data_IF_427796036578
#
_entry.id   IF_427796036578
#
_cell.length_a   1.000
_cell.length_b   1.000
_cell.length_c   1.000
_cell.angle_alpha   90.00
_cell.angle_beta   90.00
_cell.angle_gamma   90.00
#
_symmetry.space_group_name_H-M   'P 1'
#
loop_
_entity.id
_entity.type
_entity.pdbx_description
1 polymer ?
#
# COMPACT_ATOMS: atom_id res chain seq x y z
N UNK A 1 10.16 -10.27 -16.55
CA UNK A 1 10.77 -10.39 -14.79
C UNK A 1 12.06 -11.68 -15.29
N UNK A 2 13.27 -11.41 -14.86
CA UNK A 2 14.39 -12.65 -14.94
C UNK A 2 14.29 -12.94 -13.44
N UNK A 3 14.87 -14.35 -13.20
CA UNK A 3 15.13 -14.31 -11.80
C UNK A 3 16.73 -15.06 -11.75
N UNK A 4 17.57 -14.89 -10.80
CA UNK A 4 18.48 -16.18 -10.77
C UNK A 4 19.29 -15.40 -9.46
N UNK A 5 19.55 -17.06 -8.73
CA UNK A 5 20.30 -16.53 -7.34
C UNK A 5 19.26 -15.96 -6.19
N UNK A 6 18.25 -16.23 -6.02
CA UNK A 6 17.36 -15.18 -5.15
C UNK A 6 16.71 -14.00 -5.38
N UNK A 7 17.60 -13.68 -6.26
CA UNK A 7 17.40 -12.20 -7.15
C UNK A 7 16.48 -11.88 -8.49
N UNK A 8 15.61 -10.80 -8.56
CA UNK A 8 14.63 -10.75 -9.39
C UNK A 8 14.83 -9.45 -10.22
N UNK A 9 14.54 -9.29 -11.52
CA UNK A 9 15.00 -8.28 -11.42
C UNK A 9 13.60 -7.75 -12.52
N UNK A 10 12.72 -7.21 -12.75
CA UNK A 10 11.64 -6.51 -13.45
C UNK A 10 12.30 -5.01 -13.95
N UNK A 11 11.82 -5.60 -15.54
CA UNK A 11 11.57 -4.05 -16.32
C UNK A 11 11.05 -3.28 -15.78
N UNK A 12 11.54 -1.49 -16.45
CA UNK A 12 10.60 -0.65 -16.18
C UNK A 12 9.12 -0.68 -16.19
N UNK A 13 8.07 -0.31 -15.59
CA UNK A 13 7.24 0.14 -15.65
C UNK A 13 6.25 -1.44 -15.19
N UNK A 14 7.00 -2.78 -15.14
CA UNK A 14 6.52 -4.37 -15.03
C UNK A 14 5.72 -3.56 -13.85
N UNK A 15 4.23 -4.68 -14.19
CA UNK A 15 3.64 -5.16 -12.58
C UNK A 15 4.37 -6.19 -11.80
N UNK A 16 4.59 -6.45 -10.54
CA UNK A 16 5.29 -6.74 -9.72
C UNK A 16 4.02 -7.82 -8.91
N UNK A 17 3.04 -7.26 -8.69
CA UNK A 17 2.17 -7.71 -8.29
C UNK A 17 0.95 -6.96 -8.07
N UNK A 18 -0.26 -7.31 -8.24
CA UNK A 18 -1.80 -6.79 -7.60
C UNK A 18 -2.16 -6.88 -6.67
N UNK A 19 -2.93 -6.24 -6.05
CA UNK A 19 -3.79 -6.26 -4.96
C UNK A 19 -4.95 -7.76 -5.09
N UNK A 20 -4.74 -8.33 -4.18
CA UNK A 20 -5.44 -9.80 -4.39
C UNK A 20 -4.64 -11.20 -4.38
N UNK A 21 -3.49 -10.64 -4.91
CA UNK A 21 -3.07 -11.97 -5.14
C UNK A 21 -2.08 -12.52 -4.17
N UNK A 22 -1.97 -13.38 -4.10
CA UNK A 22 -1.23 -15.03 -3.12
C UNK A 22 0.10 -14.19 -3.05
N UNK A 23 0.62 -14.43 -1.30
CA UNK A 23 1.62 -13.84 -0.77
C UNK A 23 2.67 -14.81 -0.45
N UNK A 24 3.74 -15.28 -1.08
CA UNK A 24 4.75 -16.25 -0.22
C UNK A 24 6.12 -15.88 -0.33
N UNK A 25 6.30 -14.20 -0.43
CA UNK A 25 7.43 -13.73 -0.33
C UNK A 25 7.48 -12.23 -0.13
N UNK A 26 8.77 -11.35 0.54
CA UNK A 26 8.74 -10.02 0.28
C UNK A 26 9.45 -9.55 -0.62
N UNK A 27 10.05 -8.61 -0.84
CA UNK A 27 11.66 -8.28 -1.36
C UNK A 27 12.57 -6.99 -1.00
N UNK A 28 13.71 -7.07 -0.84
CA UNK A 28 14.45 -6.09 -0.43
C UNK A 28 15.16 -6.02 -1.88
N UNK A 29 14.39 -4.21 -2.03
CA UNK A 29 15.35 -3.36 -3.35
C UNK A 29 17.06 -3.11 -3.18
N UNK A 30 17.72 -3.61 -4.04
CA UNK A 30 19.29 -3.30 -4.18
C UNK A 30 18.90 -2.34 -5.10
N UNK A 31 18.89 -2.01 -5.69
CA UNK A 31 19.03 -0.69 -7.47
C UNK A 31 17.42 -0.53 -8.02
N UNK A 32 17.36 0.48 -8.01
CA UNK A 32 16.13 1.39 -8.60
C UNK A 32 14.80 1.48 -7.39
N UNK A 33 13.45 1.68 -7.59
CA UNK A 33 12.82 1.98 -6.99
C UNK A 33 11.04 1.34 -7.35
N UNK A 34 10.10 1.06 -6.70
CA UNK A 34 8.83 0.59 -6.82
C UNK A 34 7.69 1.67 -6.20
N UNK A 35 7.09 1.78 -7.02
CA UNK A 35 5.41 2.36 -6.62
C UNK A 35 4.26 1.44 -6.33
N UNK A 36 3.97 2.35 -5.07
CA UNK A 36 2.65 1.65 -4.55
C UNK A 36 1.60 1.87 -4.59
N UNK A 37 0.67 1.11 -4.55
CA UNK A 37 -1.04 2.23 -5.41
C UNK A 37 -1.91 1.34 -4.57
N UNK A 38 -3.16 1.71 -4.75
CA UNK A 38 -4.10 1.50 -4.06
C UNK A 38 -4.92 0.87 -5.22
N UNK A 39 -5.74 -0.15 -5.00
CA UNK A 39 -6.51 -0.42 -6.00
C UNK A 39 -7.14 0.26 -6.70
N UNK A 40 -7.43 1.71 -6.50
CA UNK A 40 -8.51 2.73 -7.54
C UNK A 40 -7.26 3.22 -7.96
N UNK A 41 -6.21 3.14 -8.05
CA UNK A 41 -4.75 3.73 -8.65
C UNK A 41 -4.17 5.04 -7.59
N UNK A 42 -4.62 5.39 -6.42
CA UNK A 42 -4.12 6.20 -5.43
C UNK A 42 -2.35 5.83 -5.12
N UNK A 43 -1.66 6.52 -5.32
CA UNK A 43 0.12 6.25 -5.55
C UNK A 43 -0.07 6.52 -3.91
N UNK A 44 0.35 5.56 -3.30
CA UNK A 44 0.63 5.45 -1.82
C UNK A 44 2.05 6.07 -1.16
N UNK A 45 3.12 5.74 -2.01
CA UNK A 45 4.45 5.66 -2.15
C UNK A 45 5.33 5.27 -3.14
N UNK A 46 6.06 5.43 -2.76
CA UNK A 46 7.87 4.37 -3.19
C UNK A 46 9.04 3.84 -2.64
N UNK A 47 9.06 3.00 -2.53
CA UNK A 47 10.22 2.37 -2.10
C UNK A 47 11.49 1.86 -2.89
N UNK A 48 12.90 2.83 -2.12
CA UNK A 48 13.90 2.88 -2.57
C UNK A 48 14.90 1.99 -2.24
N UNK A 49 16.01 2.20 -2.74
CA UNK A 49 17.12 0.93 -2.30
C UNK A 49 17.40 0.77 -1.03
N UNK A 50 17.61 -0.27 -0.50
CA UNK A 50 17.68 -0.76 0.98
C UNK A 50 16.31 -0.78 2.04
N UNK A 51 14.90 -0.66 0.80
CA UNK A 51 14.10 -0.90 1.67
C UNK A 51 13.05 -1.98 1.47
N UNK A 52 12.44 -2.71 2.12
CA UNK A 52 11.39 -3.63 2.06
C UNK A 52 9.98 -3.60 1.35
N UNK A 53 9.32 -3.99 0.64
CA UNK A 53 8.27 -4.33 0.24
C UNK A 53 7.55 -5.61 0.13
N UNK A 54 6.07 -5.82 0.22
CA UNK A 54 5.41 -6.84 0.45
C UNK A 54 5.65 -7.67 1.52
N UNK A 55 6.39 -7.10 2.45
CA UNK A 55 6.14 -7.83 3.91
C UNK A 55 4.79 -8.13 5.00
N UNK A 56 3.72 -6.81 4.24
CA UNK A 56 2.79 -6.95 5.16
C UNK A 56 1.75 -8.09 4.81
N UNK A 57 1.83 -8.62 3.33
CA UNK A 57 0.78 -9.83 3.62
C UNK A 57 1.57 -11.10 4.01
N UNK A 58 3.17 -11.18 4.10
CA UNK A 58 3.45 -12.39 4.17
C UNK A 58 3.64 -12.43 6.13
N UNK A 59 3.77 -11.00 6.77
CA UNK A 59 3.38 -11.09 8.38
C UNK A 59 1.99 -11.32 8.51
N UNK A 60 1.03 -10.81 7.71
CA UNK A 60 -0.14 -10.82 8.34
C UNK A 60 -1.17 -12.40 7.73
N UNK A 61 0.11 -12.70 7.06
CA UNK A 61 -0.62 -13.76 6.29
C UNK A 61 -1.83 -14.02 5.31
N UNK A 62 -1.96 -12.63 4.59
CA UNK A 62 -3.00 -12.24 3.73
C UNK A 62 -2.70 -11.59 2.30
N UNK A 63 -3.53 -11.98 1.43
CA UNK A 63 -3.05 -11.74 0.30
C UNK A 63 -2.95 -10.24 0.03
N UNK A 64 -1.79 -9.94 -1.08
CA UNK A 64 -1.63 -8.69 -1.10
C UNK A 64 -2.75 -7.32 -0.92
N UNK A 65 -2.79 -6.32 -0.54
CA UNK A 65 -3.33 -5.24 -0.02
C UNK A 65 -2.85 -3.84 -0.94
N UNK A 66 -2.24 -3.81 -1.74
CA UNK A 66 -1.41 -2.82 -2.46
C UNK A 66 -0.85 -3.49 -3.74
N UNK A 67 -1.20 -2.88 -4.84
CA UNK A 67 -0.11 -2.73 -5.92
C UNK A 67 1.10 -2.36 -6.20
N UNK A 68 2.03 -3.46 -6.36
CA UNK A 68 3.37 -2.87 -6.69
C UNK A 68 4.03 -2.98 -8.46
N UNK A 69 4.56 -1.56 -8.10
CA UNK A 69 4.57 -1.53 -10.07
C UNK A 69 6.61 -0.91 -9.92
N UNK A 70 7.16 -1.68 -10.63
CA UNK A 70 8.42 -1.12 -10.84
C UNK A 70 8.88 0.26 -11.12
N UNK A 71 9.66 0.64 -11.05
CA UNK A 71 9.53 2.56 -11.60
C UNK A 71 10.00 2.99 -12.80
N UNK A 72 10.74 4.26 -13.13
CA UNK A 72 10.88 4.52 -14.09
C UNK A 72 12.23 3.61 -14.98
N UNK A 73 13.27 3.08 -14.42
CA UNK A 73 14.13 2.15 -14.41
C UNK A 73 14.42 0.40 -14.12
N UNK A 74 14.93 -0.62 -14.44
CA UNK A 74 14.66 -1.55 -14.23
C UNK A 74 15.66 -1.36 -12.37
N UNK A 75 14.40 -2.47 -12.18
CA UNK A 75 14.42 -2.59 -9.89
C UNK A 75 15.07 -3.93 -10.40
N UNK A 76 16.54 -4.27 -9.64
CA UNK A 76 16.77 -5.55 -9.11
C UNK A 76 16.50 -5.11 -7.25
N UNK A 77 15.97 -6.89 -6.73
CA UNK A 77 15.64 -7.21 -5.44
C UNK A 77 15.74 -8.16 -5.45
N UNK A 78 16.37 -8.75 -3.92
CA UNK A 78 16.19 -9.93 -3.34
C UNK A 78 14.90 -10.26 -2.46
N UNK A 79 14.56 -11.34 -3.13
CA UNK A 79 13.40 -12.31 -2.58
C UNK A 79 13.44 -12.69 -1.05
N UNK A 80 12.87 -12.33 -0.09
CA UNK A 80 12.59 -12.70 1.02
C UNK A 80 11.52 -13.62 1.72
N UNK A 81 11.88 -14.91 1.59
CA UNK A 81 10.84 -15.80 1.73
C UNK A 81 10.16 -15.51 2.93
N UNK A 82 8.60 -15.95 2.64
CA UNK A 82 7.71 -16.03 4.07
C UNK A 82 8.10 -16.80 5.44
N UNK A 83 8.80 -17.76 5.14
CA UNK A 83 9.19 -18.54 6.27
C UNK A 83 10.32 -17.77 6.90
N UNK A 84 11.61 -17.63 6.37
CA UNK A 84 12.65 -16.43 6.80
C UNK A 84 12.05 -14.93 7.99
N UNK A 85 11.22 -14.25 7.13
CA UNK A 85 9.91 -13.45 7.92
C UNK A 85 9.65 -13.60 8.98
N UNK A 86 8.71 -15.04 9.22
CA UNK A 86 7.82 -15.77 10.38
C UNK A 86 8.89 -15.63 10.79
N UNK A 87 10.37 -16.60 11.30
CA UNK A 87 11.59 -17.12 11.73
C UNK A 87 11.95 -15.77 12.71
N UNK A 88 11.76 -14.23 11.65
CA UNK A 88 12.81 -13.41 12.45
C UNK A 88 11.54 -12.95 13.47
N UNK A 89 10.22 -12.66 13.73
CA UNK A 89 9.24 -12.24 14.44
C UNK A 89 8.98 -13.35 14.95
N UNK A 90 8.97 -15.19 15.23
CA UNK A 90 8.51 -16.19 15.68
C UNK A 90 9.71 -16.05 17.47
N UNK A 91 10.75 -15.12 17.84
CA UNK A 91 11.31 -15.41 18.35
C UNK A 91 11.39 -14.35 19.75
N UNK A 92 10.15 -13.35 19.61
CA UNK A 92 9.66 -12.57 20.64
C UNK A 92 8.33 -12.46 20.04
N UNK A 93 7.20 -12.54 21.04
CA UNK A 93 5.83 -12.59 21.19
C UNK A 93 5.70 -10.95 21.30
N UNK A 94 6.51 -10.10 21.80
CA UNK A 94 5.91 -8.66 22.55
C UNK A 94 6.48 -8.06 20.17
N UNK A 95 7.38 -8.10 20.49
CA UNK A 95 7.73 -7.43 18.74
C UNK A 95 7.06 -8.07 17.49
N UNK A 96 6.66 -9.67 17.62
CA UNK A 96 5.64 -9.97 16.98
C UNK A 96 4.25 -9.24 16.85
N UNK A 97 3.67 -8.99 18.17
CA UNK A 97 2.41 -8.29 18.48
C UNK A 97 2.63 -7.01 17.83
N UNK A 98 3.58 -6.02 18.00
CA UNK A 98 3.77 -5.04 17.50
C UNK A 98 4.03 -4.99 16.19
N UNK A 99 4.93 -5.22 15.56
CA UNK A 99 4.82 -5.53 13.91
C UNK A 99 2.97 -5.81 13.05
N UNK A 100 2.78 -6.74 13.81
CA UNK A 100 1.24 -7.10 13.25
C UNK A 100 0.58 -5.95 13.45
N UNK A 101 0.38 -5.62 14.63
CA UNK A 101 -0.63 -4.00 14.96
C UNK A 101 -0.30 -2.58 14.02
N UNK A 102 1.08 -2.67 13.61
CA UNK A 102 1.63 -2.07 12.83
C UNK A 102 1.31 -1.67 11.46
N UNK A 103 1.35 -3.05 10.93
CA UNK A 103 1.07 -3.31 9.57
C UNK A 103 -0.66 -3.18 9.44
N UNK A 104 -1.38 -3.99 10.19
CA UNK A 104 -3.11 -3.49 10.38
C UNK A 104 -3.21 -2.16 10.29
N UNK A 105 -2.35 -1.42 11.06
CA UNK A 105 -2.82 0.14 11.33
C UNK A 105 -2.53 0.81 9.54
N UNK A 106 -1.34 0.33 9.28
CA UNK A 106 -0.80 1.03 8.15
C UNK A 106 -2.11 0.38 6.79
N UNK A 107 -2.45 -0.95 6.47
CA UNK A 107 -3.84 -1.20 6.03
C UNK A 107 -4.78 -0.27 5.91
N UNK A 108 -5.39 -0.03 7.26
CA UNK A 108 -6.06 0.70 7.36
C UNK A 108 -6.31 2.21 7.19
N UNK A 109 -4.88 2.84 7.35
CA UNK A 109 -4.73 4.10 7.01
C UNK A 109 -4.40 4.58 5.66
N UNK A 110 -4.43 3.33 4.19
CA UNK A 110 -4.16 3.27 3.33
C UNK A 110 -5.78 3.22 2.63
N UNK A 111 -6.30 2.46 3.57
CA UNK A 111 -7.76 2.40 3.09
C UNK A 111 -8.74 4.16 3.29
N UNK A 112 -8.24 4.10 4.18
CA UNK A 112 -8.79 5.65 4.50
C UNK A 112 -8.72 6.92 3.97
N UNK A 113 -7.62 6.56 3.43
CA UNK A 113 -6.76 7.72 1.87
C UNK A 113 -7.38 7.20 1.01
N UNK A 114 -7.29 6.02 0.65
CA UNK A 114 -8.33 5.50 -0.75
C UNK A 114 -9.52 6.33 -0.56
N UNK A 115 -10.65 6.13 0.55
CA UNK A 115 -11.74 6.43 0.59
C UNK A 115 -11.99 7.76 0.45
N UNK A 116 -10.68 8.75 1.11
CA UNK A 116 -10.97 10.07 1.07
C UNK A 116 -10.73 10.77 0.13
N UNK A 117 -9.59 10.40 -1.15
CA UNK A 117 -9.74 10.26 -2.27
C UNK A 117 -10.90 9.99 -3.44
N UNK A 118 -11.42 8.85 -3.17
CA UNK A 118 -12.75 8.68 -3.76
C UNK A 118 -13.85 9.92 -3.86
N UNK A 119 -13.87 9.89 -2.50
CA UNK A 119 -14.69 11.04 -1.94
C UNK A 119 -14.91 12.37 -2.75
N UNK A 120 -13.09 13.21 -2.52
CA UNK A 120 -12.74 14.27 -3.31
C UNK A 120 -12.98 14.13 -4.77
N UNK A 121 -12.61 12.81 -5.34
CA UNK A 121 -12.54 12.83 -6.98
C UNK A 121 -14.30 12.82 -7.05
N UNK A 122 -15.19 12.30 -6.67
CA UNK A 122 -16.33 12.51 -6.76
C UNK A 122 -17.30 14.10 -6.59
N UNK A 123 -16.69 14.19 -5.66
CA UNK A 123 -17.16 16.40 -5.17
C UNK A 123 -16.80 16.89 -6.91
N UNK A 124 -15.29 16.73 -6.99
CA UNK A 124 -14.24 17.54 -8.28
C UNK A 124 -15.72 17.07 -9.45
N UNK A 125 -15.61 16.02 -9.61
CA UNK A 125 -16.73 15.55 -11.00
C UNK A 125 -18.16 15.92 -10.80
N UNK A 126 -18.69 16.20 -9.70
CA UNK A 126 -20.28 16.96 -9.28
C UNK A 126 -19.62 18.35 -9.59
N UNK A 127 -18.72 19.12 -9.06
CA UNK A 127 -18.54 20.62 -9.74
C UNK A 127 -18.59 20.59 -10.88
N UNK A 128 -17.32 19.89 -11.79
CA UNK A 128 -17.36 19.68 -13.23
C UNK A 128 -18.39 19.62 -13.97
N UNK A 129 -19.16 19.18 -13.67
CA UNK A 129 -20.86 18.86 -14.70
C UNK A 129 -21.71 19.72 -14.07
N UNK A 130 -21.38 21.10 -13.16
CA UNK A 130 -22.20 21.91 -12.70
C UNK A 130 -23.63 21.32 -12.66
N UNK A 131 -23.21 20.23 -11.42
CA UNK A 131 -24.22 19.56 -11.00
C UNK A 131 -24.95 19.94 -9.53
N UNK A 132 -23.97 20.48 -8.62
CA UNK A 132 -24.03 20.73 -7.66
C UNK A 132 -25.09 22.24 -7.19
N UNK A 133 -26.16 21.93 -6.78
CA UNK A 133 -26.50 23.11 -5.28
C UNK A 133 -25.76 23.19 -4.40
N UNK A 134 -26.15 24.59 -3.97
CA UNK A 134 -24.35 25.13 -2.90
C UNK A 134 -24.91 23.98 -1.43
N UNK A 135 -26.14 23.78 -1.46
CA UNK A 135 -26.40 22.53 0.02
C UNK A 135 -25.78 21.22 -0.30
N UNK A 136 -25.69 20.11 -2.06
CA UNK A 136 -25.46 19.36 -1.73
C UNK A 136 -23.76 19.55 -1.33
N UNK A 137 -22.91 20.76 -1.82
CA UNK A 137 -21.79 21.03 -1.25
C UNK A 137 -21.50 20.78 0.15
N UNK A 138 -22.00 21.51 0.96
CA UNK A 138 -22.27 22.03 2.40
C UNK A 138 -22.45 20.19 2.77
N UNK A 139 -23.24 19.44 2.63
CA UNK A 139 -23.40 18.15 3.02
C UNK A 139 -22.06 17.06 2.77
N UNK A 140 -21.53 17.48 1.77
CA UNK A 140 -20.48 16.53 0.97
C UNK A 140 -19.26 17.10 2.12
N UNK A 141 -19.33 18.24 2.39
CA UNK A 141 -17.89 18.82 3.18
C UNK A 141 -18.56 18.43 4.81
N UNK A 142 -19.51 18.46 5.06
CA UNK A 142 -19.71 17.45 6.52
C UNK A 142 -19.45 16.90 6.62
N UNK A 143 -19.41 15.98 5.32
CA UNK A 143 -19.42 13.98 5.76
C UNK A 143 -17.76 14.18 5.56
N UNK A 144 -16.83 14.88 4.89
CA UNK A 144 -15.53 14.73 4.64
C UNK A 144 -15.28 15.24 6.23
N UNK A 145 -15.27 16.17 6.72
CA UNK A 145 -15.07 17.25 7.77
C UNK A 145 -15.32 15.72 9.23
N UNK A 146 -16.71 14.87 9.02
CA UNK A 146 -16.47 13.79 9.86
C UNK A 146 -15.82 12.58 9.83
N UNK A 147 -15.44 12.33 8.50
CA UNK A 147 -14.28 11.54 8.74
C UNK A 147 -12.90 11.53 8.71
N UNK A 148 -12.28 13.30 8.38
CA UNK A 148 -11.35 13.59 8.95
C UNK A 148 -11.42 13.74 10.47
N UNK A 149 -12.28 13.90 11.26
CA UNK A 149 -12.33 14.16 12.83
C UNK A 149 -11.84 12.41 13.32
N UNK A 150 -12.93 11.51 12.73
CA UNK A 150 -12.91 10.19 12.97
C UNK A 150 -11.28 9.37 13.23
N UNK A 151 -10.63 10.44 11.98
CA UNK A 151 -8.64 10.26 11.78
C UNK A 151 -7.95 10.30 12.74
N UNK A 152 -8.06 11.54 13.40
CA UNK A 152 -7.67 12.34 14.69
C UNK A 152 -7.75 11.99 15.91
N UNK A 153 -8.86 11.14 16.01
CA UNK A 153 -9.30 10.68 16.99
C UNK A 153 -8.47 8.90 17.63
N UNK A 154 -7.25 8.63 17.18
CA UNK A 154 -6.28 7.87 17.37
C UNK A 154 -4.90 8.38 18.01
N UNK A 155 -5.24 8.62 19.12
CA UNK A 155 -4.31 9.11 19.62
C UNK A 155 -4.14 7.88 21.16
#
# INVERSE_FOLDING_TARGET
MKEKNNQIIWEPQELIYDVGDSSNEAFLVIQGFVYLYTQNGLLLGRVGEGEVFGETSCILQTNRSVKALAGEHQVLATKIPHFSLKRMVRGDKALSAILRKTQLRLIDSNKQSQDLASDLDSILKKLENKSLNINNIQDHLKLIRKKLASMQIID
#
